data_IF_949204294695
#
_entry.id   IF_949204294695
#
_cell.length_a   1.000
_cell.length_b   1.000
_cell.length_c   1.000
_cell.angle_alpha   90.00
_cell.angle_beta   90.00
_cell.angle_gamma   90.00
#
_symmetry.space_group_name_H-M   'P 1'
#
loop_
_entity.id
_entity.type
_entity.pdbx_description
1 polymer ?
#
# COMPACT_ATOMS: atom_id res chain seq x y z
N UNK A 1 -12.98 -1.72 -7.20
CA UNK A 1 -11.36 -1.49 -6.93
C UNK A 1 -10.82 -2.11 -5.75
N UNK A 2 -9.99 -2.50 -5.95
CA UNK A 2 -9.07 -3.77 -5.13
C UNK A 2 -8.69 -2.26 -4.01
N UNK A 3 -8.48 -2.69 -2.48
CA UNK A 3 -8.07 -1.43 -2.05
C UNK A 3 -6.66 -0.93 -2.15
N UNK A 4 -5.86 -1.95 -2.71
CA UNK A 4 -4.34 -1.69 -3.17
C UNK A 4 -4.66 -0.39 -4.19
N UNK A 5 -5.58 -0.93 -5.21
CA UNK A 5 -5.41 -0.05 -6.21
C UNK A 5 -6.04 0.98 -5.88
N UNK A 6 -6.71 1.41 -5.33
CA UNK A 6 -7.38 2.73 -4.23
C UNK A 6 -6.53 3.46 -3.46
N UNK A 7 -5.73 3.09 -3.04
CA UNK A 7 -4.72 3.75 -2.02
C UNK A 7 -3.88 4.38 -3.10
N UNK A 8 -3.60 3.65 -4.15
CA UNK A 8 -2.64 3.94 -5.40
C UNK A 8 -2.74 5.02 -5.91
N UNK A 9 -4.45 5.26 -6.34
CA UNK A 9 -5.09 6.58 -6.80
C UNK A 9 -5.19 7.53 -6.22
N UNK A 10 -5.09 7.82 -4.85
CA UNK A 10 -5.41 8.36 -3.71
C UNK A 10 -4.58 9.31 -3.46
N UNK A 11 -4.50 10.93 -4.03
CA UNK A 11 -3.98 11.85 -3.47
C UNK A 11 -3.72 12.14 -1.97
N UNK A 12 -2.94 11.53 -1.51
CA UNK A 12 -3.13 11.60 0.57
C UNK A 12 -1.94 12.68 0.93
N UNK A 13 -2.24 13.79 0.50
CA UNK A 13 -1.14 14.99 1.14
C UNK A 13 -2.62 15.42 1.62
N UNK A 14 -2.14 15.83 3.42
CA UNK A 14 -3.06 16.47 3.93
C UNK A 14 -4.00 15.32 4.76
N UNK A 15 -3.88 14.35 4.17
CA UNK A 15 -4.64 12.97 5.03
C UNK A 15 -3.64 12.38 6.24
N UNK A 16 -4.79 12.45 7.45
CA UNK A 16 -4.40 11.80 8.51
C UNK A 16 -4.35 10.31 8.71
N UNK A 17 -5.37 9.56 8.52
CA UNK A 17 -5.85 8.30 9.08
C UNK A 17 -6.58 7.74 7.52
N UNK A 18 -6.31 6.47 7.41
CA UNK A 18 -6.96 5.81 6.51
C UNK A 18 -7.54 4.57 7.14
N UNK A 19 -8.86 4.25 7.12
CA UNK A 19 -9.38 3.27 7.49
C UNK A 19 -10.38 2.48 6.61
N UNK A 20 -10.07 1.58 6.22
CA UNK A 20 -11.00 0.17 5.50
C UNK A 20 -11.39 -1.21 6.65
N UNK A 21 -12.65 -0.76 6.51
CA UNK A 21 -14.02 -1.43 7.56
C UNK A 21 -12.91 -1.34 8.95
N UNK A 22 -12.95 -0.09 9.17
CA UNK A 22 -13.01 0.10 10.70
C UNK A 22 -10.90 -0.16 11.16
N UNK A 23 -10.03 -0.84 10.02
CA UNK A 23 -8.94 -1.65 10.67
C UNK A 23 -8.28 -0.26 9.95
N UNK A 24 -7.00 0.25 10.79
CA UNK A 24 -6.48 1.10 9.98
C UNK A 24 -5.05 0.59 9.01
N UNK A 25 -5.39 1.47 7.68
CA UNK A 25 -4.71 1.08 6.74
C UNK A 25 -3.39 1.66 6.55
N UNK A 26 -2.83 3.19 7.03
CA UNK A 26 -2.35 4.23 6.53
C UNK A 26 -1.04 3.60 6.24
N UNK A 27 -0.45 2.27 6.98
CA UNK A 27 0.60 1.82 6.69
C UNK A 27 0.97 1.54 5.83
N UNK A 28 -0.22 0.95 5.06
CA UNK A 28 -0.15 0.17 3.64
C UNK A 28 -0.17 1.52 2.54
N UNK A 29 -0.71 2.43 2.82
CA UNK A 29 -0.76 3.73 1.86
C UNK A 29 1.07 4.48 2.24
N UNK A 30 1.38 4.17 3.17
CA UNK A 30 2.87 5.08 3.51
C UNK A 30 4.09 4.10 2.41
N UNK A 31 3.39 2.57 2.28
CA UNK A 31 4.24 2.30 1.55
C UNK A 31 4.17 1.94 0.54
N UNK A 32 3.27 1.92 0.18
CA UNK A 32 2.77 2.62 -1.43
C UNK A 32 3.13 4.01 -1.90
N UNK A 33 3.23 4.76 -0.95
CA UNK A 33 4.53 6.17 -1.24
C UNK A 33 5.96 5.84 -1.34
N UNK A 34 6.40 5.04 -0.34
CA UNK A 34 7.99 4.79 -0.46
C UNK A 34 8.23 4.24 -1.55
N UNK A 35 7.93 3.40 -1.66
CA UNK A 35 7.96 2.28 -2.47
C UNK A 35 7.19 3.07 -4.30
N UNK A 36 7.59 3.73 -4.37
CA UNK A 36 6.61 4.78 -5.38
C UNK A 36 5.67 3.43 -6.42
N UNK A 37 4.87 3.17 -5.44
CA UNK A 37 4.07 1.90 -6.25
C UNK A 37 2.65 2.39 -7.01
N UNK A 38 3.00 2.26 -8.18
CA UNK A 38 2.39 3.12 -9.54
C UNK A 38 1.32 1.82 -10.16
N UNK A 39 0.61 2.30 -10.86
CA UNK A 39 -0.79 1.49 -12.04
C UNK A 39 -0.09 0.21 -12.53
N UNK A 40 1.19 0.31 -12.97
CA UNK A 40 2.27 -0.04 -14.05
C UNK A 40 3.06 -1.36 -12.87
N UNK A 41 3.16 -0.78 -12.20
CA UNK A 41 3.97 -1.72 -10.82
C UNK A 41 2.63 -3.05 -10.30
N UNK A 42 1.03 -2.46 -9.99
CA UNK A 42 0.55 -3.00 -10.09
C UNK A 42 -0.19 -4.29 -11.15
N UNK A 43 -0.06 -3.36 -11.89
CA UNK A 43 -0.48 -5.06 -13.46
C UNK A 43 0.41 -5.61 -13.38
N UNK A 44 2.26 -5.25 -13.94
CA UNK A 44 2.99 -6.32 -13.41
C UNK A 44 2.84 -7.46 -12.46
N UNK A 45 2.37 -6.98 -11.27
CA UNK A 45 2.49 -7.89 -10.19
C UNK A 45 0.90 -8.62 -10.05
N UNK A 46 0.38 -8.73 -10.86
CA UNK A 46 -1.58 -8.58 -10.87
C UNK A 46 -2.09 -8.27 -9.49
N UNK A 47 -1.25 -7.32 -9.16
CA UNK A 47 -2.24 -6.61 -7.85
C UNK A 47 -1.68 -7.39 -6.74
N UNK A 48 -0.51 -8.28 -6.45
CA UNK A 48 -0.11 -9.06 -5.51
C UNK A 48 1.09 -8.30 -4.60
N UNK A 49 0.87 -7.85 -3.51
CA UNK A 49 2.13 -7.60 -2.73
C UNK A 49 3.11 -8.77 -2.77
N UNK A 50 3.17 -9.68 -2.90
CA UNK A 50 3.84 -10.74 -3.16
C UNK A 50 4.75 -10.78 -4.36
N UNK A 51 4.03 -10.34 -5.49
CA UNK A 51 4.78 -10.68 -6.58
C UNK A 51 5.47 -9.60 -6.76
N UNK A 52 4.80 -7.97 -5.97
CA UNK A 52 5.36 -6.62 -6.13
C UNK A 52 6.63 -7.33 -5.25
N UNK A 53 6.94 -7.89 -4.02
CA UNK A 53 8.08 -8.26 -3.46
C UNK A 53 9.27 -8.87 -4.18
N UNK A 54 8.78 -9.54 -5.01
CA UNK A 54 9.46 -10.99 -5.66
C UNK A 54 10.06 -9.89 -7.10
N UNK A 55 9.25 -8.91 -7.86
CA UNK A 55 9.60 -8.18 -9.00
C UNK A 55 11.07 -6.39 -8.20
N UNK A 56 10.51 -6.26 -6.82
CA UNK A 56 11.32 -5.15 -5.93
C UNK A 56 12.93 -5.77 -5.80
N UNK A 57 12.81 -7.04 -5.19
CA UNK A 57 13.85 -7.89 -4.98
C UNK A 57 14.71 -8.31 -6.27
N UNK A 58 13.83 -8.62 -7.24
CA UNK A 58 15.11 -9.08 -8.46
C UNK A 58 15.28 -8.07 -9.23
N UNK A 59 15.18 -6.48 -8.99
CA UNK A 59 15.51 -5.30 -9.60
C UNK A 59 16.67 -4.84 -8.55
N UNK A 60 16.74 -4.95 -7.23
CA UNK A 60 17.76 -4.76 -6.00
C UNK A 60 18.73 -5.92 -5.89
N UNK A 61 18.30 -6.98 -6.21
CA UNK A 61 19.54 -7.70 -6.34
C UNK A 61 21.01 -7.92 -6.85
N UNK A 62 21.01 -6.46 -7.65
CA UNK A 62 22.04 -5.88 -8.63
C UNK A 62 22.75 -5.14 -8.40
N UNK A 63 22.10 -4.56 -6.58
CA UNK A 63 22.76 -3.15 -6.17
C UNK A 63 23.14 -3.50 -4.57
N UNK A 64 23.18 -4.78 -3.95
CA UNK A 64 23.94 -5.04 -2.95
C UNK A 64 22.45 -5.75 -1.93
N UNK A 65 23.61 -7.53 -1.33
CA UNK A 65 22.44 -7.67 -0.29
C UNK A 65 22.31 -7.30 0.64
N UNK A 66 22.37 -5.87 1.69
CA UNK A 66 22.01 -5.37 2.53
C UNK A 66 20.91 -4.94 2.51
N UNK A 67 20.83 -3.95 0.76
CA UNK A 67 19.61 -3.42 0.56
C UNK A 67 18.69 -3.81 -0.40
N UNK A 68 18.76 -5.84 -0.07
CA UNK A 68 17.98 -6.66 0.05
C UNK A 68 17.32 -6.98 0.72
N UNK A 69 17.86 -6.86 1.94
CA UNK A 69 17.44 -7.45 3.25
C UNK A 69 16.58 -6.85 3.83
N UNK A 70 16.78 -5.18 3.91
CA UNK A 70 15.88 -3.97 4.06
C UNK A 70 14.81 -3.77 3.31
N UNK A 71 14.54 -4.12 1.98
CA UNK A 71 13.50 -4.18 1.23
C UNK A 71 12.28 -5.75 1.66
N UNK A 72 13.20 -6.68 1.69
CA UNK A 72 12.54 -8.11 2.11
C UNK A 72 11.83 -7.59 3.81
N UNK A 73 12.43 -7.25 4.17
CA UNK A 73 11.67 -6.65 6.07
C UNK A 73 10.30 -6.02 5.65
N UNK A 74 10.76 -5.23 4.87
CA UNK A 74 9.40 -3.78 4.50
C UNK A 74 8.31 -4.98 3.97
N UNK A 75 8.72 -5.40 2.86
CA UNK A 75 7.59 -5.91 1.95
C UNK A 75 7.00 -7.27 2.93
N UNK A 76 7.71 -7.95 3.98
CA UNK A 76 6.95 -9.41 4.51
C UNK A 76 6.49 -8.33 5.83
N UNK A 77 6.86 -7.03 6.53
CA UNK A 77 5.63 -6.48 7.27
C UNK A 77 4.64 -5.80 6.24
N UNK A 78 4.63 -5.61 5.57
CA UNK A 78 3.41 -5.20 5.15
C UNK A 78 2.57 -6.32 4.27
N UNK A 79 2.82 -7.39 4.12
CA UNK A 79 2.64 -8.88 3.82
C UNK A 79 1.29 -9.05 4.49
N UNK A 80 2.49 -9.21 6.00
CA UNK A 80 1.75 -10.07 7.25
C UNK A 80 1.00 -9.22 7.87
N UNK A 81 1.02 -7.39 7.61
CA UNK A 81 0.00 -6.81 8.41
C UNK A 81 -1.15 -6.51 6.82
N UNK A 82 -1.47 -6.31 6.02
CA UNK A 82 -2.30 -6.55 5.19
C UNK A 82 -2.71 -7.34 3.79
N UNK A 83 -1.91 -8.09 4.23
CA UNK A 83 -2.50 -9.19 2.80
C UNK A 83 -3.59 -9.78 2.85
N UNK A 84 -3.78 -9.66 3.80
CA UNK A 84 -5.16 -10.54 3.81
C UNK A 84 -6.54 -9.51 3.24
N UNK A 85 -6.31 -8.07 2.98
CA UNK A 85 -7.44 -6.70 3.08
C UNK A 85 -6.94 -6.06 2.27
N UNK A 86 -5.44 -6.23 1.07
CA UNK A 86 -4.77 -5.74 -0.38
C UNK A 86 -5.65 -5.55 -1.13
N UNK A 87 -6.11 -6.70 -1.71
CA UNK A 87 -7.12 -7.29 -2.56
C UNK A 87 -8.64 -7.15 -2.46
N UNK A 88 -9.08 -6.85 -1.36
CA UNK A 88 -10.76 -6.70 -0.91
C UNK A 88 -11.00 -5.63 -1.66
N UNK A 89 -12.36 -5.35 -1.87
CA UNK A 89 -13.09 -4.71 -2.96
C UNK A 89 -13.44 -3.54 -2.40
N UNK A 90 -13.33 -2.77 -2.38
CA UNK A 90 -13.72 -0.98 -1.78
C UNK A 90 -14.88 -0.72 -2.48
N UNK A 91 -16.00 -0.54 -1.60
CA UNK A 91 -17.50 -0.10 -2.62
C UNK A 91 -18.20 1.70 -2.08
N UNK A 92 -17.54 1.98 -0.83
CA UNK A 92 -17.41 2.92 -0.36
C UNK A 92 -16.38 3.79 0.37
N UNK A 93 -16.50 5.01 -0.33
CA UNK A 93 -15.36 6.36 0.12
C UNK A 93 -16.10 7.24 1.06
N UNK A 94 -15.50 7.27 2.73
CA UNK A 94 -16.26 8.23 3.06
C UNK A 94 -15.27 9.21 3.09
N UNK A 95 -15.31 10.63 4.24
CA UNK A 95 -13.87 11.53 4.60
C UNK A 95 -14.75 12.63 5.75
N UNK A 96 -13.99 12.26 6.21
CA UNK A 96 -14.27 13.12 7.93
C UNK A 96 -13.20 14.28 7.80
N UNK A 97 -13.35 15.66 7.79
CA UNK A 97 -12.62 16.21 8.50
C UNK A 97 -12.21 16.74 10.13
N UNK A 98 -11.18 16.42 10.91
CA UNK A 98 -11.28 16.98 11.93
C UNK A 98 -9.88 17.91 12.33
N UNK A 99 -9.77 18.73 13.31
CA UNK A 99 -9.05 20.11 13.31
C UNK A 99 -7.97 19.98 12.07
N UNK A 100 -8.39 20.83 11.10
CA UNK A 100 -8.32 20.81 10.12
C UNK A 100 -7.24 19.82 9.07
N UNK A 101 -7.34 18.40 9.28
CA UNK A 101 -6.75 17.14 8.75
C UNK A 101 -7.97 16.13 8.05
N UNK A 102 -8.14 15.67 6.79
CA UNK A 102 -8.99 14.50 6.41
C UNK A 102 -8.67 13.37 7.05
N UNK A 103 -9.79 12.59 7.34
CA UNK A 103 -9.79 11.06 7.52
C UNK A 103 -10.59 10.08 6.64
N UNK A 104 -9.74 9.28 6.03
CA UNK A 104 -10.78 8.49 4.82
C UNK A 104 -11.09 7.04 5.55
N UNK A 105 -12.37 7.05 5.05
CA UNK A 105 -12.93 5.72 5.67
C UNK A 105 -13.97 5.12 4.33
N UNK A 106 -13.00 3.71 4.11
CA UNK A 106 -13.20 3.01 3.12
C UNK A 106 -14.17 1.55 3.69
N UNK A 107 -15.21 1.26 3.05
CA UNK A 107 -15.80 -0.16 3.19
C UNK A 107 -16.33 -0.99 1.79
#
# INVERSE_FOLDING_TARGET
>A
MELLELLTATDTNGVNKITFNGRDVTALNDFILEYNVSYSTLDEADNSLEQMKENELDSNYLIGDDVAEGVEDDFNQIISEFGDVANEEVFVQSFEIENGKINIELS
#
